data_IF_483007424626
#
_entry.id   IF_483007424626
#
_cell.length_a   1.000
_cell.length_b   1.000
_cell.length_c   1.000
_cell.angle_alpha   90.00
_cell.angle_beta   90.00
_cell.angle_gamma   90.00
#
_symmetry.space_group_name_H-M   'P 1'
#
loop_
_entity.id
_entity.type
_entity.pdbx_description
1 polymer ?
#
# COMPACT_ATOMS: atom_id res chain seq x y z
N UNK A 1 -95.92 27.93 19.97
CA UNK A 1 -94.80 28.53 19.10
C UNK A 1 -95.91 29.60 17.93
N UNK A 2 -96.86 28.43 17.83
CA UNK A 2 -97.44 29.57 16.39
C UNK A 2 -98.73 30.60 17.30
N UNK A 3 -99.07 30.44 18.21
CA UNK A 3 -100.14 31.27 19.20
C UNK A 3 -99.65 32.82 19.50
N UNK A 4 -98.17 32.43 19.92
CA UNK A 4 -97.47 33.52 20.43
C UNK A 4 -96.69 34.66 19.30
N UNK A 5 -96.46 33.85 17.83
CA UNK A 5 -96.15 34.35 16.33
C UNK A 5 -97.07 34.86 16.12
N UNK A 6 -98.22 34.52 16.14
CA UNK A 6 -99.86 34.99 15.14
C UNK A 6 -100.23 36.31 16.24
N UNK A 7 -100.17 36.05 17.47
CA UNK A 7 -100.68 37.36 18.31
C UNK A 7 -99.12 38.40 17.74
N UNK A 8 -97.78 38.29 18.11
CA UNK A 8 -97.14 39.53 16.83
C UNK A 8 -97.26 39.94 16.12
N UNK A 9 -97.54 38.89 14.94
CA UNK A 9 -98.00 39.42 13.58
C UNK A 9 -99.45 40.44 13.78
N UNK A 10 -100.41 40.02 14.58
CA UNK A 10 -101.67 40.42 14.78
C UNK A 10 -101.36 42.20 15.29
N UNK A 11 -100.40 42.30 16.32
CA UNK A 11 -100.37 43.24 17.04
C UNK A 11 -99.11 44.30 15.90
N UNK A 12 -98.41 44.10 15.11
CA UNK A 12 -97.96 44.23 14.53
C UNK A 12 -98.70 45.21 13.12
N UNK A 13 -99.54 44.60 12.83
CA UNK A 13 -101.15 44.73 11.55
C UNK A 13 -101.89 45.89 12.20
N UNK A 14 -102.53 45.90 13.33
CA UNK A 14 -103.09 46.18 14.30
C UNK A 14 -102.16 47.83 14.54
N UNK A 15 -100.84 48.03 14.99
CA UNK A 15 -100.07 49.04 15.02
C UNK A 15 -99.92 49.36 13.78
N UNK A 16 -99.80 49.08 12.27
CA UNK A 16 -100.07 49.42 11.26
C UNK A 16 -101.26 50.23 10.86
N UNK A 17 -102.42 49.52 10.74
CA UNK A 17 -103.83 49.95 10.96
C UNK A 17 -103.95 51.31 11.47
N UNK A 18 -103.62 51.43 13.20
CA UNK A 18 -103.47 52.62 13.50
C UNK A 18 -102.97 53.81 12.75
N UNK A 19 -101.48 53.50 12.64
CA UNK A 19 -101.06 54.16 11.74
C UNK A 19 -101.26 55.17 10.40
N UNK A 20 -102.24 53.60 9.62
CA UNK A 20 -102.70 53.89 8.21
C UNK A 20 -104.22 54.82 8.75
N UNK A 21 -104.98 54.36 9.72
CA UNK A 21 -106.07 55.01 9.94
C UNK A 21 -105.79 56.48 10.43
N UNK A 22 -104.71 57.09 11.24
CA UNK A 22 -104.23 58.40 11.78
C UNK A 22 -105.06 59.54 11.04
N UNK A 23 -105.25 60.41 12.02
CA UNK A 23 -105.53 61.96 11.45
C UNK A 23 -104.37 62.62 11.08
N UNK A 24 -104.60 62.88 9.49
CA UNK A 24 -103.22 63.29 8.94
C UNK A 24 -103.63 64.91 9.20
N UNK A 25 -101.98 65.03 9.44
CA UNK A 25 -102.40 66.83 9.77
C UNK A 25 -102.16 67.66 8.25
N UNK A 26 -102.83 68.48 7.99
CA UNK A 26 -103.09 69.71 7.28
C UNK A 26 -101.72 70.14 6.82
N UNK A 27 -101.34 69.93 5.25
CA UNK A 27 -100.05 70.33 4.51
C UNK A 27 -98.49 69.98 4.93
N UNK A 28 -98.91 68.55 6.16
CA UNK A 28 -97.56 67.63 6.52
C UNK A 28 -98.15 66.62 6.00
N UNK A 29 -96.95 65.41 6.02
CA UNK A 29 -96.66 64.13 6.09
C UNK A 29 -97.03 63.44 6.95
N UNK A 30 -97.25 64.43 8.51
CA UNK A 30 -97.38 63.83 9.87
C UNK A 30 -98.91 63.64 9.70
N UNK A 31 -98.51 62.33 10.66
CA UNK A 31 -100.01 61.91 11.19
C UNK A 31 -99.90 62.23 12.69
N UNK A 32 -101.40 62.38 13.39
CA UNK A 32 -101.61 62.52 14.58
C UNK A 32 -102.23 61.24 15.12
N UNK A 33 -101.49 60.52 16.07
CA UNK A 33 -101.69 59.36 16.75
C UNK A 33 -102.29 59.34 18.35
N UNK A 34 -102.81 58.51 18.74
CA UNK A 34 -102.95 58.32 20.13
C UNK A 34 -101.59 57.73 20.91
N UNK A 35 -101.05 58.70 21.71
CA UNK A 35 -99.98 58.44 22.52
C UNK A 35 -100.16 57.10 23.07
N UNK A 36 -100.70 56.95 23.64
CA UNK A 36 -100.97 55.94 25.27
C UNK A 36 -101.55 54.51 24.24
N UNK A 37 -102.17 54.56 23.13
CA UNK A 37 -102.87 53.34 22.24
C UNK A 37 -101.40 52.97 21.74
N UNK A 38 -100.83 54.17 21.46
CA UNK A 38 -99.46 53.68 20.09
C UNK A 38 -98.76 53.07 21.63
N UNK A 39 -98.40 53.27 22.66
CA UNK A 39 -97.05 53.22 23.75
C UNK A 39 -97.73 51.45 24.23
N UNK A 40 -99.35 51.47 24.19
CA UNK A 40 -99.33 50.30 24.63
C UNK A 40 -99.08 49.08 23.66
N UNK A 41 -99.48 49.31 22.58
CA UNK A 41 -99.23 48.46 21.39
C UNK A 41 -97.58 48.18 21.19
N UNK A 42 -96.61 49.38 21.45
CA UNK A 42 -95.41 49.08 21.68
C UNK A 42 -95.29 48.49 22.64
N UNK A 43 -95.65 48.29 23.40
CA UNK A 43 -95.66 47.44 25.05
C UNK A 43 -95.95 45.96 24.91
N UNK A 44 -97.11 45.63 24.24
CA UNK A 44 -97.49 44.09 23.81
C UNK A 44 -96.62 43.98 22.67
N UNK A 45 -96.32 44.77 21.64
CA UNK A 45 -95.62 44.17 21.06
C UNK A 45 -93.90 44.20 21.13
N UNK A 46 -93.49 44.19 22.68
CA UNK A 46 -92.59 44.13 23.31
C UNK A 46 -92.17 42.91 23.87
N UNK A 47 -93.38 42.31 24.56
CA UNK A 47 -93.73 41.76 25.55
C UNK A 47 -94.22 40.25 24.88
N UNK A 48 -94.85 40.53 23.90
CA UNK A 48 -94.96 38.96 22.88
C UNK A 48 -94.04 38.74 22.13
N UNK A 49 -92.65 39.87 21.85
CA UNK A 49 -91.09 39.09 20.94
C UNK A 49 -91.16 37.90 21.88
N UNK A 50 -91.31 36.88 21.31
CA UNK A 50 -91.04 35.26 21.39
C UNK A 50 -89.48 35.46 22.42
N UNK A 51 -89.63 34.77 23.68
CA UNK A 51 -88.71 34.37 24.17
C UNK A 51 -87.43 33.57 23.63
N UNK A 52 -87.91 33.06 21.93
CA UNK A 52 -87.31 32.14 21.48
C UNK A 52 -86.51 33.31 20.45
N UNK A 53 -86.65 34.76 20.21
CA UNK A 53 -85.49 35.63 19.37
C UNK A 53 -84.63 35.82 20.71
N UNK A 54 -84.85 35.70 21.73
CA UNK A 54 -84.58 36.64 22.33
C UNK A 54 -83.16 35.68 23.01
N UNK A 55 -83.86 34.44 23.37
CA UNK A 55 -82.68 32.91 23.66
C UNK A 55 -82.18 32.65 22.14
N UNK A 56 -82.50 32.83 20.85
CA UNK A 56 -81.71 33.28 19.55
C UNK A 56 -80.58 33.72 19.26
N UNK A 57 -80.50 35.07 19.59
CA UNK A 57 -79.75 36.31 20.30
C UNK A 57 -78.50 35.66 21.08
N UNK A 58 -78.78 35.53 22.46
CA UNK A 58 -78.28 34.96 23.28
C UNK A 58 -77.33 33.54 23.03
N UNK A 59 -77.90 32.59 21.82
CA UNK A 59 -77.32 31.25 21.77
C UNK A 59 -76.15 31.95 20.44
N UNK A 60 -76.09 33.18 19.41
CA UNK A 60 -75.44 33.51 18.81
C UNK A 60 -74.81 34.05 19.10
N UNK A 61 -74.62 34.94 20.35
CA UNK A 61 -73.60 35.83 20.97
C UNK A 61 -72.42 34.40 21.48
N UNK A 62 -73.22 33.52 22.34
CA UNK A 62 -72.14 32.94 23.04
C UNK A 62 -71.76 31.59 21.91
N UNK A 63 -72.37 31.71 20.77
CA UNK A 63 -71.41 30.89 19.51
C UNK A 63 -70.64 32.02 19.13
N UNK A 64 -70.70 32.64 19.11
CA UNK A 64 -69.44 33.79 18.55
C UNK A 64 -68.54 33.71 19.64
N UNK A 65 -68.57 33.97 20.75
CA UNK A 65 -67.73 33.50 22.18
C UNK A 65 -67.05 32.17 21.93
N UNK A 66 -67.54 31.10 21.88
CA UNK A 66 -67.27 29.43 21.80
C UNK A 66 -66.26 29.57 20.54
N UNK A 67 -66.16 30.32 19.73
CA UNK A 67 -65.37 30.19 18.19
C UNK A 67 -64.19 31.42 18.65
N UNK A 68 -64.75 32.68 19.21
CA UNK A 68 -62.93 33.47 19.15
C UNK A 68 -62.60 32.67 20.14
N UNK A 69 -62.94 32.33 21.23
CA UNK A 69 -62.20 31.30 22.57
C UNK A 69 -61.32 30.06 21.75
N UNK A 70 -61.98 29.20 20.73
CA UNK A 70 -61.28 27.95 19.94
C UNK A 70 -60.27 28.77 19.09
N UNK A 71 -61.00 29.29 18.33
CA UNK A 71 -59.50 29.90 17.58
C UNK A 71 -58.40 30.39 18.29
N UNK A 72 -58.59 31.42 19.23
CA UNK A 72 -57.52 31.71 19.85
C UNK A 72 -56.66 30.96 20.74
N UNK A 73 -57.50 29.65 21.27
CA UNK A 73 -56.85 28.52 21.63
C UNK A 73 -56.09 27.80 20.71
N UNK A 74 -56.65 27.79 19.40
CA UNK A 74 -56.06 27.19 18.01
C UNK A 74 -54.54 27.65 17.99
N UNK A 75 -54.67 28.97 17.63
CA UNK A 75 -53.20 29.61 17.31
C UNK A 75 -52.50 29.63 18.40
N UNK A 76 -52.62 29.83 20.04
CA UNK A 76 -52.04 29.73 21.35
C UNK A 76 -51.40 27.85 21.01
N UNK A 77 -51.98 26.79 20.26
CA UNK A 77 -51.69 25.54 20.56
C UNK A 77 -50.22 25.68 18.91
N UNK A 78 -50.73 26.20 18.20
CA UNK A 78 -50.12 26.22 16.69
C UNK A 78 -48.96 26.95 16.86
N UNK A 79 -48.80 27.84 17.83
CA UNK A 79 -47.71 28.67 18.37
C UNK A 79 -46.57 28.01 19.06
N UNK A 80 -47.37 27.20 20.15
CA UNK A 80 -46.41 26.67 21.05
C UNK A 80 -45.86 25.30 20.45
N UNK A 81 -46.50 24.77 19.39
CA UNK A 81 -46.20 23.28 18.48
C UNK A 81 -45.01 24.03 17.45
N UNK A 82 -44.84 25.19 17.09
CA UNK A 82 -44.26 25.47 16.25
C UNK A 82 -42.93 26.08 16.52
N UNK A 83 -43.04 26.94 17.93
CA UNK A 83 -41.35 26.75 18.39
C UNK A 83 -41.60 26.06 19.10
N UNK A 84 -41.94 25.03 19.96
CA UNK A 84 -41.31 23.29 20.10
C UNK A 84 -40.83 22.94 18.80
N UNK A 85 -40.86 22.62 18.23
CA UNK A 85 -40.48 22.29 16.86
C UNK A 85 -38.93 22.54 15.74
N UNK A 86 -38.94 24.40 16.37
CA UNK A 86 -38.27 24.87 16.49
C UNK A 86 -36.99 24.71 17.30
N UNK A 87 -37.25 24.90 18.24
CA UNK A 87 -36.07 24.68 19.50
C UNK A 87 -35.55 22.72 18.99
N UNK A 88 -36.76 21.73 19.02
CA UNK A 88 -36.01 20.80 18.93
C UNK A 88 -35.17 20.48 17.05
N UNK A 89 -35.59 21.32 16.11
CA UNK A 89 -34.67 21.59 15.37
C UNK A 89 -33.32 22.07 15.36
N UNK A 90 -33.42 23.12 16.22
CA UNK A 90 -31.97 23.88 16.89
C UNK A 90 -31.22 23.17 16.94
N UNK A 91 -31.80 22.35 18.29
CA UNK A 91 -30.76 21.33 18.97
C UNK A 91 -30.33 20.46 18.43
N UNK A 92 -31.44 19.61 17.59
CA UNK A 92 -30.74 18.50 16.80
C UNK A 92 -29.76 19.01 15.67
N UNK A 93 -29.78 19.94 15.37
CA UNK A 93 -28.83 20.66 14.17
C UNK A 93 -27.61 20.79 15.43
N UNK A 94 -27.47 21.22 16.20
CA UNK A 94 -26.19 21.46 17.51
C UNK A 94 -25.49 20.33 17.70
N UNK A 95 -26.37 19.37 18.00
CA UNK A 95 -26.15 17.94 18.15
C UNK A 95 -25.34 16.93 17.21
N UNK A 96 -26.08 17.54 16.15
CA UNK A 96 -25.22 17.32 14.73
C UNK A 96 -24.00 17.22 14.45
N UNK A 97 -23.85 18.78 14.45
CA UNK A 97 -22.60 19.25 14.03
C UNK A 97 -21.66 19.10 14.85
N UNK A 98 -21.78 18.78 16.54
CA UNK A 98 -20.70 18.49 17.41
C UNK A 98 -20.85 16.77 17.12
N UNK A 99 -20.95 16.26 16.37
CA UNK A 99 -20.81 14.79 16.22
C UNK A 99 -19.98 14.59 14.84
N UNK A 100 -20.36 15.36 14.23
CA UNK A 100 -19.38 15.37 13.02
C UNK A 100 -18.39 15.79 13.13
N UNK A 101 -18.10 16.99 14.04
CA UNK A 101 -17.15 17.35 14.37
C UNK A 101 -16.28 16.68 15.15
N UNK A 102 -16.39 15.97 16.25
CA UNK A 102 -16.11 15.11 16.92
C UNK A 102 -15.26 13.77 16.35
N UNK A 103 -16.42 13.27 15.26
CA UNK A 103 -15.95 11.96 14.21
C UNK A 103 -15.09 12.63 12.89
N UNK A 104 -14.91 13.94 12.73
CA UNK A 104 -13.69 14.31 11.59
C UNK A 104 -12.84 14.46 12.10
N UNK A 105 -12.50 15.13 13.70
CA UNK A 105 -11.27 15.57 14.37
C UNK A 105 -10.60 13.76 14.83
N UNK A 106 -11.62 12.64 15.17
CA UNK A 106 -11.13 11.26 15.28
C UNK A 106 -10.46 10.88 13.98
N UNK A 107 -11.69 10.75 12.66
CA UNK A 107 -11.12 10.45 11.46
C UNK A 107 -9.40 11.20 11.12
N UNK A 108 -9.57 12.35 11.24
CA UNK A 108 -8.50 13.02 11.11
C UNK A 108 -6.98 12.55 11.48
N UNK A 109 -7.02 12.35 13.37
CA UNK A 109 -6.01 11.75 13.82
C UNK A 109 -5.98 10.19 13.81
N UNK A 110 -6.97 9.40 13.43
CA UNK A 110 -6.23 7.97 13.06
C UNK A 110 -5.66 7.96 11.51
N UNK A 111 -6.18 8.65 10.60
CA UNK A 111 -5.41 9.28 9.29
C UNK A 111 -3.64 9.91 9.48
N UNK A 112 -3.52 10.47 10.80
CA UNK A 112 -2.66 11.40 10.77
C UNK A 112 -1.14 10.07 11.45
N UNK A 113 -2.01 9.22 12.14
CA UNK A 113 -1.53 7.81 13.13
C UNK A 113 -0.82 6.84 12.19
N UNK A 114 -2.03 6.79 11.17
CA UNK A 114 -1.83 5.58 10.10
C UNK A 114 -1.08 6.20 9.44
N UNK A 115 -0.39 7.48 8.87
CA UNK A 115 0.26 8.11 8.28
C UNK A 115 1.98 8.12 8.73
N UNK A 116 2.00 7.96 10.28
CA UNK A 116 3.06 8.21 10.75
C UNK A 116 3.64 6.28 10.92
N UNK A 117 2.58 5.70 10.84
CA UNK A 117 3.06 4.50 11.15
C UNK A 117 3.80 3.48 10.13
N UNK A 118 2.56 4.24 8.59
CA UNK A 118 3.56 3.97 7.54
C UNK A 118 4.82 4.44 7.18
N UNK A 119 5.23 5.54 7.55
CA UNK A 119 6.35 6.37 7.41
C UNK A 119 7.68 5.63 8.43
N UNK A 120 7.01 5.12 8.93
CA UNK A 120 7.65 4.00 10.33
C UNK A 120 8.10 2.59 9.75
N UNK A 121 7.46 2.05 9.41
CA UNK A 121 7.25 0.80 8.64
C UNK A 121 8.73 0.79 7.39
N UNK A 122 8.18 2.29 6.58
CA UNK A 122 8.80 2.15 5.25
C UNK A 122 10.17 2.58 5.60
N UNK A 123 10.52 3.83 6.62
CA UNK A 123 11.93 3.93 7.19
C UNK A 123 12.55 2.88 7.63
N UNK A 124 12.03 1.99 8.32
CA UNK A 124 12.83 0.59 8.64
C UNK A 124 13.09 -0.72 7.61
N UNK A 125 12.17 -1.09 6.53
CA UNK A 125 12.63 -1.94 5.57
C UNK A 125 13.26 -0.98 4.99
N UNK A 126 13.57 0.64 4.91
CA UNK A 126 14.86 0.99 3.94
C UNK A 126 16.00 0.52 4.72
N UNK A 127 16.25 0.97 6.01
CA UNK A 127 17.08 0.45 6.66
C UNK A 127 17.72 -1.11 6.60
N UNK A 128 16.84 -1.82 6.57
CA UNK A 128 16.80 -2.85 6.58
C UNK A 128 17.79 -3.71 4.89
N UNK A 129 17.01 -2.98 3.83
CA UNK A 129 17.30 -3.41 2.92
C UNK A 129 18.61 -2.88 2.79
N UNK A 130 19.15 -1.53 3.25
CA UNK A 130 20.60 -1.07 3.13
C UNK A 130 21.81 -2.22 3.81
N UNK A 131 21.06 -2.46 5.24
CA UNK A 131 21.91 -3.34 5.67
C UNK A 131 22.18 -5.04 5.26
N UNK A 132 21.21 -5.70 4.38
CA UNK A 132 21.08 -6.68 4.02
C UNK A 132 22.25 -6.64 2.54
N UNK A 133 22.01 -5.37 1.97
CA UNK A 133 22.69 -5.20 0.76
C UNK A 133 24.42 -4.88 1.23
N UNK A 134 24.80 -4.36 2.00
CA UNK A 134 26.29 -3.99 2.95
C UNK A 134 26.32 -5.50 3.35
N UNK A 135 25.75 -5.96 3.92
CA UNK A 135 26.27 -7.71 4.10
C UNK A 135 26.63 -8.04 2.98
N UNK A 136 25.67 -8.54 2.13
CA UNK A 136 25.66 -9.34 1.00
C UNK A 136 27.26 -8.64 0.17
N UNK A 137 27.34 -7.68 -0.35
CA UNK A 137 28.54 -7.24 -0.72
C UNK A 137 29.67 -7.18 0.28
N UNK A 138 29.89 -7.10 0.98
CA UNK A 138 31.16 -7.44 1.99
C UNK A 138 31.27 -9.23 1.91
N UNK A 139 29.98 -9.58 2.26
CA UNK A 139 30.22 -11.27 2.14
C UNK A 139 30.52 -11.83 0.59
N UNK A 140 30.16 -10.96 -0.28
CA UNK A 140 30.51 -11.37 -2.04
C UNK A 140 32.06 -10.74 -2.05
N UNK A 141 32.70 -9.85 -1.44
CA UNK A 141 34.14 -9.49 -1.33
C UNK A 141 34.88 -10.06 -1.05
N UNK A 142 34.58 -10.72 0.07
CA UNK A 142 35.31 -12.04 1.23
C UNK A 142 35.45 -13.46 0.42
N UNK A 143 34.44 -13.72 -0.35
CA UNK A 143 34.25 -15.16 -1.40
C UNK A 143 35.08 -14.86 -2.52
N UNK A 144 35.51 -13.76 -2.68
CA UNK A 144 36.30 -12.90 -3.75
C UNK A 144 37.36 -12.96 -3.68
N UNK A 145 37.82 -12.89 -2.65
CA UNK A 145 39.01 -12.49 -1.68
C UNK A 145 40.22 -13.66 -1.56
N UNK A 146 39.15 -14.56 -1.19
CA UNK A 146 39.38 -16.19 -0.65
C UNK A 146 39.98 -16.60 -1.84
N UNK A 147 38.57 -16.76 -2.85
CA UNK A 147 39.11 -17.14 -4.48
C UNK A 147 40.33 -17.18 -4.90
N UNK A 148 40.33 -15.61 -4.96
CA UNK A 148 41.84 -15.15 -5.80
C UNK A 148 43.13 -15.83 -5.02
N UNK A 149 42.72 -15.54 -3.74
CA UNK A 149 44.12 -15.89 -2.67
C UNK A 149 44.56 -17.95 -3.14
N UNK A 150 43.43 -18.57 -3.27
CA UNK A 150 43.05 -19.99 -3.11
C UNK A 150 43.59 -20.28 -4.69
N UNK A 151 43.06 -19.38 -5.70
CA UNK A 151 43.83 -19.65 -7.19
C UNK A 151 45.51 -19.55 -7.19
N UNK A 152 45.73 -17.93 -6.82
CA UNK A 152 47.03 -17.76 -6.62
C UNK A 152 48.18 -19.34 -5.77
N UNK A 153 47.58 -19.28 -5.10
CA UNK A 153 48.27 -20.35 -4.38
C UNK A 153 48.54 -21.70 -5.51
N UNK A 154 47.36 -22.54 -5.74
CA UNK A 154 47.32 -23.41 -6.73
C UNK A 154 48.11 -23.46 -8.08
N UNK A 155 47.97 -22.06 -8.24
CA UNK A 155 49.17 -21.59 -10.09
C UNK A 155 50.05 -21.62 -9.75
N UNK A 156 50.85 -21.08 -8.14
CA UNK A 156 52.49 -21.28 -7.58
C UNK A 156 52.21 -22.82 -7.35
N UNK A 157 51.96 -23.24 -6.89
CA UNK A 157 52.16 -25.12 -6.66
C UNK A 157 52.33 -25.62 -7.82
N UNK A 158 51.25 -25.48 -9.06
CA UNK A 158 51.48 -25.88 -10.36
C UNK A 158 52.77 -25.15 -10.67
N UNK A 159 53.15 -24.21 -10.83
CA UNK A 159 54.69 -23.59 -11.44
C UNK A 159 55.52 -24.00 -10.87
N UNK A 160 55.86 -24.52 -9.25
CA UNK A 160 57.01 -25.10 -8.89
C UNK A 160 57.29 -26.42 -9.03
N UNK A 161 55.60 -27.38 -9.65
CA UNK A 161 55.86 -28.36 -9.78
C UNK A 161 56.33 -28.68 -11.46
N UNK A 162 55.84 -27.64 -12.14
CA UNK A 162 55.93 -27.90 -13.43
C UNK A 162 57.78 -27.56 -13.54
N UNK A 163 58.33 -26.64 -12.96
CA UNK A 163 59.67 -26.17 -12.99
C UNK A 163 60.38 -27.53 -12.17
N UNK A 164 60.23 -28.36 -11.22
CA UNK A 164 60.64 -29.53 -10.68
C UNK A 164 60.76 -30.39 -11.67
N UNK A 165 59.34 -30.91 -12.69
CA UNK A 165 59.43 -31.72 -13.74
C UNK A 165 60.19 -31.35 -14.64
N UNK A 166 59.98 -29.91 -15.53
CA UNK A 166 61.35 -29.56 -16.36
C UNK A 166 62.75 -30.04 -15.78
N UNK A 167 63.21 -29.59 -14.75
CA UNK A 167 64.76 -30.05 -13.65
C UNK A 167 64.71 -31.62 -13.84
N UNK A 168 63.49 -32.24 -13.73
CA UNK A 168 63.97 -33.83 -13.45
C UNK A 168 64.05 -34.41 -15.03
N UNK A 169 63.49 -33.98 -15.58
CA UNK A 169 63.39 -34.87 -17.28
C UNK A 169 65.17 -33.93 -17.99
N UNK A 170 65.39 -32.90 -17.32
CA UNK A 170 66.71 -32.26 -18.20
C UNK A 170 67.61 -33.24 -17.43
N UNK A 171 67.89 -33.10 -15.92
CA UNK A 171 68.86 -34.14 -15.32
C UNK A 171 69.12 -35.80 -16.03
N UNK A 172 67.68 -36.12 -16.12
CA UNK A 172 67.52 -37.62 -17.34
C UNK A 172 67.93 -37.52 -18.40
N UNK A 173 67.64 -36.43 -19.04
CA UNK A 173 68.69 -36.59 -20.39
C UNK A 173 69.46 -36.49 -20.65
N UNK A 174 70.34 -35.43 -19.51
CA UNK A 174 71.78 -35.24 -19.45
C UNK A 174 72.66 -36.54 -19.23
N UNK A 175 72.05 -37.23 -18.26
CA UNK A 175 73.00 -38.54 -17.65
C UNK A 175 72.26 -39.56 -19.41
N UNK A 176 72.23 -39.65 -19.24
CA UNK A 176 71.47 -40.33 -21.21
C UNK A 176 73.04 -40.19 -22.01
N UNK A 177 72.85 -38.38 -22.36
CA UNK A 177 73.66 -38.11 -22.87
C UNK A 177 75.45 -38.60 -22.55
N UNK A 178 75.89 -38.42 -21.37
CA UNK A 178 77.15 -39.03 -20.77
C UNK A 178 76.92 -40.39 -20.45
N UNK A 179 75.98 -41.02 -20.73
CA UNK A 179 76.23 -42.43 -20.58
C UNK A 179 76.52 -42.88 -22.08
N UNK A 180 75.83 -42.41 -22.86
CA UNK A 180 76.26 -42.44 -24.24
C UNK A 180 77.61 -42.07 -25.12
N UNK A 181 77.84 -40.50 -24.60
CA UNK A 181 79.34 -40.41 -24.57
C UNK A 181 80.66 -41.30 -23.61
N UNK A 182 80.24 -42.15 -22.70
CA UNK A 182 81.48 -42.49 -21.89
C UNK A 182 80.97 -44.34 -22.67
N UNK A 183 79.94 -44.86 -23.11
CA UNK A 183 79.68 -45.97 -23.98
C UNK A 183 80.78 -45.35 -25.52
N UNK A 184 80.54 -44.53 -26.12
CA UNK A 184 81.67 -44.12 -27.67
C UNK A 184 82.84 -44.21 -27.14
N UNK A 185 82.85 -43.43 -25.88
CA UNK A 185 84.69 -43.23 -25.63
C UNK A 185 85.04 -44.80 -25.30
N UNK A 186 84.28 -45.50 -24.07
CA UNK A 186 85.22 -46.61 -23.80
C UNK A 186 85.37 -47.51 -25.22
N UNK A 187 84.29 -47.78 -26.34
CA UNK A 187 84.58 -48.41 -27.51
C UNK A 187 85.72 -47.91 -27.82
N UNK A 188 85.83 -46.56 -28.39
CA UNK A 188 87.21 -46.57 -28.83
C UNK A 188 88.43 -46.94 -28.07
N UNK A 189 88.47 -46.44 -26.72
CA UNK A 189 89.39 -46.90 -26.04
C UNK A 189 89.91 -48.75 -26.21
N UNK A 190 88.96 -49.41 -26.29
CA UNK A 190 89.00 -50.80 -26.35
C UNK A 190 89.28 -51.13 -27.66
N UNK A 191 88.93 -50.34 -28.93
CA UNK A 191 89.52 -50.42 -30.10
C UNK A 191 91.15 -49.90 -29.86
N UNK A 192 91.01 -49.22 -29.58
CA UNK A 192 92.60 -48.37 -29.39
C UNK A 192 93.64 -49.68 -29.15
N UNK A 193 93.24 -50.22 -28.00
CA UNK A 193 93.75 -51.03 -26.94
C UNK A 193 94.33 -52.33 -28.12
N UNK A 194 92.97 -52.80 -28.21
CA UNK A 194 93.47 -54.08 -29.35
C UNK A 194 94.23 -53.96 -30.40
N UNK A 195 94.07 -52.65 -31.19
CA UNK A 195 94.78 -52.74 -32.24
C UNK A 195 96.52 -52.01 -31.56
N UNK A 196 96.72 -51.06 -30.66
CA UNK A 196 97.80 -51.40 -29.82
C UNK A 196 99.02 -53.00 -29.84
N UNK A 197 97.71 -53.80 -29.05
CA UNK A 197 98.33 -55.05 -28.68
C UNK A 197 98.41 -56.06 -29.71
N UNK A 198 97.47 -56.07 -30.85
CA UNK A 198 97.77 -56.77 -32.25
C UNK A 198 99.12 -56.16 -33.01
N UNK A 199 99.09 -54.80 -33.05
CA UNK A 199 100.61 -54.43 -33.27
C UNK A 199 101.69 -54.79 -32.20
N UNK A 200 101.54 -54.72 -31.21
CA UNK A 200 102.47 -55.74 -30.47
C UNK A 200 103.11 -56.73 -31.01
N UNK A 201 102.11 -57.62 -30.70
CA UNK A 201 102.11 -59.09 -31.19
C UNK A 201 102.86 -59.28 -32.13
N UNK A 202 102.51 -58.37 -33.20
CA UNK A 202 102.61 -58.68 -34.72
C UNK A 202 104.45 -58.09 -34.25
N UNK A 203 104.40 -56.93 -34.26
CA UNK A 203 106.05 -56.36 -33.86
C UNK A 203 106.61 -57.71 -33.09
N UNK A 204 106.22 -58.32 -32.11
CA UNK A 204 106.88 -59.51 -31.19
C UNK A 204 107.23 -60.66 -32.46
N UNK A 205 106.33 -61.35 -33.16
CA UNK A 205 105.99 -62.17 -34.04
C UNK A 205 107.43 -62.07 -35.23
N UNK A 206 107.66 -61.02 -35.76
CA UNK A 206 108.50 -60.46 -36.61
C UNK A 206 109.71 -60.40 -35.90
N UNK A 207 110.11 -59.85 -34.64
CA UNK A 207 111.51 -59.67 -34.35
C UNK A 207 111.58 -61.29 -33.76
N UNK A 208 110.66 -62.10 -33.64
CA UNK A 208 110.83 -63.31 -33.45
C UNK A 208 111.25 -63.84 -34.93
N UNK A 209 110.68 -64.26 -35.52
CA UNK A 209 111.00 -64.36 -36.82
C UNK A 209 112.44 -64.41 -37.46
N UNK A 210 112.51 -63.21 -37.48
CA UNK A 210 114.21 -62.38 -37.60
C UNK A 210 114.65 -63.39 -36.94
N UNK A 211 114.52 -63.63 -35.61
CA UNK A 211 115.62 -64.41 -34.88
C UNK A 211 115.76 -65.96 -34.93
N UNK A 212 114.88 -66.16 -35.60
CA UNK A 212 114.88 -67.83 -36.21
C UNK A 212 115.69 -67.97 -37.29
N UNK A 213 115.10 -66.95 -38.35
CA UNK A 213 115.71 -67.20 -39.62
C UNK A 213 117.51 -67.12 -39.34
N UNK A 214 117.89 -66.13 -38.26
CA UNK A 214 119.48 -66.50 -38.10
C UNK A 214 119.81 -67.28 -37.59
N UNK A 215 118.82 -68.08 -36.50
CA UNK A 215 119.34 -69.18 -36.27
C UNK A 215 119.66 -70.41 -36.99
N UNK A 216 118.88 -70.28 -37.73
CA UNK A 216 118.26 -71.61 -39.35
C UNK A 216 119.39 -71.04 -40.22
N UNK A 217 119.71 -70.31 -40.58
CA UNK A 217 121.34 -69.50 -41.06
C UNK A 217 122.43 -70.03 -40.37
N UNK A 218 122.33 -70.06 -39.48
CA UNK A 218 123.98 -70.34 -38.66
C UNK A 218 123.80 -71.95 -38.15
N UNK A 219 122.75 -72.68 -38.25
CA UNK A 219 122.51 -74.09 -38.44
C UNK A 219 122.65 -74.54 -39.74
N UNK A 220 122.10 -74.22 -41.05
CA UNK A 220 122.47 -74.39 -42.10
C UNK A 220 124.17 -73.88 -42.28
N UNK A 221 124.68 -72.98 -42.22
CA UNK A 221 126.15 -72.65 -42.51
C UNK A 221 126.76 -73.98 -41.69
N UNK A 222 126.80 -74.19 -40.24
CA UNK A 222 127.07 -75.03 -39.42
C UNK A 222 127.19 -77.08 -40.32
N UNK A 223 125.68 -76.82 -41.22
CA UNK A 223 125.39 -78.18 -41.27
C UNK A 223 126.42 -78.27 -43.00
N UNK A 224 126.55 -77.03 -43.43
CA UNK A 224 127.56 -76.83 -44.91
C UNK A 224 129.53 -77.12 -44.28
N UNK A 225 129.50 -76.88 -43.41
CA UNK A 225 130.80 -76.79 -43.02
C UNK A 225 131.34 -78.62 -42.68
N UNK A 226 130.41 -79.20 -42.40
CA UNK A 226 130.19 -80.52 -41.86
C UNK A 226 130.42 -81.44 -43.03
N UNK A 227 129.60 -80.69 -44.41
CA UNK A 227 129.83 -81.87 -45.13
C UNK A 227 131.01 -81.61 -46.41
N UNK A 228 132.20 -80.69 -45.86
CA UNK A 228 133.65 -80.70 -46.70
C UNK A 228 134.85 -81.60 -46.00
#
# INVERSE_FOLDING_TARGET
>A
MTEVVYRLYETVDELTTVIENARSVPMSASCMVPRDHLLDLLDDLRESLPEDVQAAGAIVEQRTEILQQAQAEAERLTGRTRGESEQLLSSARRQRDELLGTARRQRDEILAQAQADAEDILAEAEAEAERLVAEGMAHREALLADAQAQRAEMLAAAQAEHERLITETEVYRGAVDRADELGARTAADVARMRAEVDQYVDSRLADFGTTLERMLHSVEKARTTLRE
#
